data_IF_869873975758
#
_entry.id   IF_869873975758
#
_cell.length_a   1.000
_cell.length_b   1.000
_cell.length_c   1.000
_cell.angle_alpha   90.00
_cell.angle_beta   90.00
_cell.angle_gamma   90.00
#
_symmetry.space_group_name_H-M   'P 1'
#
loop_
_entity.id
_entity.type
_entity.pdbx_description
1 polymer ?
#
# COMPACT_ATOMS: atom_id res chain seq x y z
N UNK A 1 4.54 15.43 10.61
CA UNK A 1 6.14 14.74 10.64
C UNK A 1 6.64 13.96 10.47
N UNK A 2 5.73 12.84 10.66
CA UNK A 2 6.15 11.08 10.64
C UNK A 2 5.76 10.78 9.36
N UNK A 3 4.95 11.27 8.08
CA UNK A 3 5.21 11.14 6.96
C UNK A 3 5.94 12.12 6.18
N UNK A 4 6.86 12.89 6.60
CA UNK A 4 7.72 13.55 5.80
C UNK A 4 9.10 12.89 5.99
N UNK A 5 9.00 12.16 7.31
CA UNK A 5 10.41 11.35 7.73
C UNK A 5 10.39 10.01 6.92
N UNK A 6 9.20 9.24 6.70
CA UNK A 6 8.96 8.31 5.75
C UNK A 6 9.44 8.37 4.60
N UNK A 7 8.69 9.58 3.71
CA UNK A 7 9.18 9.94 2.51
C UNK A 7 10.41 10.03 2.39
N UNK A 8 11.43 10.98 3.26
CA UNK A 8 12.88 11.44 3.18
C UNK A 8 13.33 10.17 3.17
N UNK A 9 12.93 8.70 3.58
CA UNK A 9 13.77 7.77 4.12
C UNK A 9 13.48 6.73 2.69
N UNK A 10 12.14 6.89 2.04
CA UNK A 10 12.30 6.02 0.85
C UNK A 10 12.96 6.72 -0.34
N UNK A 11 12.59 8.10 -0.57
CA UNK A 11 13.72 8.51 -1.43
C UNK A 11 14.91 8.60 -1.30
N UNK A 12 15.82 8.65 -0.04
CA UNK A 12 16.78 8.56 0.36
C UNK A 12 16.91 7.37 -0.02
N UNK A 13 16.64 5.96 -0.11
CA UNK A 13 16.95 4.36 -0.22
C UNK A 13 16.75 4.54 -2.14
N UNK A 14 15.87 5.10 -2.53
CA UNK A 14 15.79 5.47 -4.09
C UNK A 14 17.00 5.86 -4.74
N UNK A 15 17.44 7.02 -3.92
CA UNK A 15 18.89 7.83 -4.55
C UNK A 15 20.26 6.96 -4.34
N UNK A 16 20.30 6.33 -3.27
CA UNK A 16 21.25 5.48 -2.80
C UNK A 16 21.09 4.12 -3.91
N UNK A 17 19.78 3.74 -4.19
CA UNK A 17 19.92 2.17 -4.90
C UNK A 17 20.41 3.02 -6.47
N UNK A 18 20.13 4.08 -7.08
CA UNK A 18 20.44 4.88 -8.34
C UNK A 18 21.74 4.99 -8.08
N UNK A 19 22.55 5.47 -7.19
CA UNK A 19 24.30 5.62 -7.05
C UNK A 19 25.12 4.63 -7.00
N UNK A 20 24.44 3.91 -6.16
CA UNK A 20 24.87 2.19 -6.37
C UNK A 20 25.01 1.77 -7.58
N UNK A 21 24.21 1.89 -8.94
CA UNK A 21 23.79 0.66 -9.85
C UNK A 21 25.10 1.97 -10.82
N UNK A 22 24.83 3.25 -10.38
CA UNK A 22 26.40 3.85 -11.48
C UNK A 22 27.78 3.73 -11.04
N UNK A 23 27.65 3.16 -9.49
CA UNK A 23 29.28 3.13 -9.05
C UNK A 23 29.87 1.85 -9.91
N UNK A 24 28.33 0.69 -10.49
CA UNK A 24 29.27 -0.77 -10.78
C UNK A 24 30.00 -1.23 -9.78
N UNK A 25 29.78 -1.05 -8.23
CA UNK A 25 30.61 -2.05 -7.76
C UNK A 25 29.84 -3.13 -6.53
N UNK A 26 30.30 -4.08 -6.79
CA UNK A 26 29.31 -5.57 -7.01
C UNK A 26 29.28 -5.48 -5.08
N UNK A 27 30.00 -4.65 -4.39
CA UNK A 27 30.46 -4.90 -2.86
C UNK A 27 29.12 -3.89 -2.54
N UNK A 28 29.07 -2.66 -3.12
CA UNK A 28 27.65 -1.68 -2.45
C UNK A 28 26.73 -2.34 -2.61
N UNK A 29 26.17 -3.51 -3.81
CA UNK A 29 24.95 -3.70 -4.09
C UNK A 29 24.77 -5.01 -2.90
N UNK A 30 25.76 -5.49 -2.26
CA UNK A 30 25.51 -6.44 -1.54
C UNK A 30 24.87 -5.80 0.12
N UNK A 31 26.33 -4.55 0.11
CA UNK A 31 25.61 -3.92 1.44
C UNK A 31 24.50 -3.36 1.25
N UNK A 32 24.14 -3.07 0.08
CA UNK A 32 22.79 -2.68 -0.26
C UNK A 32 21.36 -3.49 0.28
N UNK A 33 21.88 -4.83 -0.21
CA UNK A 33 20.98 -5.84 0.12
C UNK A 33 21.01 -5.96 1.64
N UNK A 34 21.74 -6.11 2.20
CA UNK A 34 21.90 -6.46 4.21
C UNK A 34 21.12 -5.12 4.44
N UNK A 35 21.41 -4.12 4.09
CA UNK A 35 20.02 -2.77 4.21
C UNK A 35 19.06 -2.80 4.10
N UNK A 36 18.56 -3.18 3.34
CA UNK A 36 17.06 -3.61 3.24
C UNK A 36 16.60 -4.50 3.93
N UNK A 37 17.49 -5.86 3.92
CA UNK A 37 16.73 -6.72 4.71
C UNK A 37 17.00 -6.38 6.41
N UNK A 38 17.80 -5.56 6.73
CA UNK A 38 18.25 -4.71 8.21
C UNK A 38 16.67 -3.78 8.20
N UNK A 39 16.43 -3.11 8.03
CA UNK A 39 15.29 -2.35 7.66
C UNK A 39 13.86 -2.89 7.68
N UNK A 40 13.90 -3.86 7.35
CA UNK A 40 12.24 -5.24 6.91
C UNK A 40 12.28 -6.04 8.27
N UNK A 41 13.23 -6.47 8.86
CA UNK A 41 13.56 -7.39 10.49
C UNK A 41 13.05 -6.28 11.41
N UNK A 42 12.70 -5.51 11.79
CA UNK A 42 12.01 -4.47 13.03
C UNK A 42 10.60 -4.74 12.10
N UNK A 43 10.14 -4.50 10.81
CA UNK A 43 8.86 -4.32 10.65
C UNK A 43 8.30 -5.99 10.92
N UNK A 44 9.02 -7.31 10.89
CA UNK A 44 8.29 -8.66 10.54
C UNK A 44 8.24 -8.66 12.37
N UNK A 45 8.88 -7.88 12.71
CA UNK A 45 8.75 -8.44 14.52
C UNK A 45 7.93 -7.49 15.10
N UNK A 46 7.62 -6.19 14.79
CA UNK A 46 6.52 -5.53 15.13
C UNK A 46 5.19 -6.24 14.62
N UNK A 47 5.24 -6.65 13.59
CA UNK A 47 4.23 -7.59 13.36
C UNK A 47 3.58 -8.62 14.09
N UNK A 48 4.92 -9.58 14.29
CA UNK A 48 4.62 -10.66 15.13
C UNK A 48 4.37 -10.27 16.47
N UNK A 49 4.82 -9.34 17.27
CA UNK A 49 4.42 -8.96 18.15
C UNK A 49 2.87 -8.50 18.43
N UNK A 50 2.15 -7.40 17.47
CA UNK A 50 1.07 -7.35 17.53
C UNK A 50 0.42 -8.85 17.67
N UNK A 51 0.45 -9.95 16.98
CA UNK A 51 0.23 -11.05 16.94
C UNK A 51 0.04 -12.05 18.21
N UNK A 52 1.26 -11.52 18.97
CA UNK A 52 1.73 -12.12 20.15
C UNK A 52 1.18 -12.02 21.19
N UNK A 53 0.40 -10.04 21.27
CA UNK A 53 -0.03 -9.71 22.11
C UNK A 53 -1.76 -9.62 22.18
N UNK A 54 -2.68 -10.04 23.46
CA UNK A 54 -3.80 -9.98 23.04
C UNK A 54 -4.06 -8.70 23.14
N UNK A 55 -5.35 -8.37 21.86
CA UNK A 55 -5.93 -7.65 21.64
C UNK A 55 -6.83 -6.35 22.88
N UNK A 56 -7.33 -7.38 23.90
CA UNK A 56 -7.36 -6.54 24.77
C UNK A 56 -6.27 -5.89 25.76
N UNK A 57 -4.87 -6.02 25.80
CA UNK A 57 -3.88 -5.36 26.38
C UNK A 57 -3.66 -4.60 25.44
N UNK A 58 -3.60 -4.76 24.06
CA UNK A 58 -3.16 -3.15 23.48
C UNK A 58 -4.32 -2.11 22.91
N UNK A 59 -5.38 -2.70 23.06
CA UNK A 59 -6.49 -1.99 23.57
C UNK A 59 -6.37 -0.92 24.85
N UNK A 60 -5.98 -1.80 25.67
CA UNK A 60 -5.81 -0.80 27.22
C UNK A 60 -4.66 0.10 27.41
N UNK A 61 -3.47 -0.04 26.18
CA UNK A 61 -1.97 0.44 25.96
C UNK A 61 -2.79 1.98 25.06
N UNK A 62 -3.27 1.34 24.12
CA UNK A 62 -4.08 2.67 23.40
C UNK A 62 -5.07 3.44 23.62
N UNK A 63 -5.30 3.45 24.94
CA UNK A 63 -6.62 4.58 25.19
C UNK A 63 -6.67 5.88 24.74
N UNK A 64 -5.73 6.65 24.35
CA UNK A 64 -5.44 7.93 23.82
C UNK A 64 -5.77 7.34 21.88
N UNK A 65 -5.38 6.30 22.07
CA UNK A 65 -6.17 6.41 20.24
C UNK A 65 -6.82 5.62 19.78
N UNK A 66 -7.96 5.90 21.08
CA UNK A 66 -9.35 5.04 20.90
C UNK A 66 -10.42 5.08 19.96
N UNK A 67 -10.33 6.35 19.26
CA UNK A 67 -11.33 6.90 17.74
C UNK A 67 -10.97 5.71 16.56
N UNK A 68 -9.56 4.72 16.61
CA UNK A 68 -10.15 3.88 15.15
C UNK A 68 -9.86 2.53 16.36
N UNK A 69 -11.06 2.01 15.76
CA UNK A 69 -11.19 0.65 16.24
C UNK A 69 -10.46 -0.27 14.86
N UNK A 70 -9.20 -0.18 15.46
CA UNK A 70 -7.91 -1.10 15.01
C UNK A 70 -8.13 -2.52 14.86
N UNK A 71 -8.16 -3.59 13.86
CA UNK A 71 -8.14 -4.76 13.89
C UNK A 71 -6.63 -4.97 13.96
N UNK A 72 -6.33 -5.43 15.15
CA UNK A 72 -5.13 -5.70 15.96
C UNK A 72 -3.63 -6.53 15.12
N UNK A 73 -5.05 -7.95 14.61
CA UNK A 73 -4.67 -8.97 14.30
C UNK A 73 -4.37 -8.74 12.79
N UNK A 74 -5.37 -8.07 12.29
CA UNK A 74 -4.82 -7.29 10.93
C UNK A 74 -3.93 -6.91 10.43
N UNK A 75 -3.56 -5.94 11.31
CA UNK A 75 -2.43 -5.10 11.22
C UNK A 75 -1.42 -5.55 11.52
N UNK A 76 -1.00 -6.71 12.22
CA UNK A 76 0.09 -7.59 12.77
C UNK A 76 0.09 -8.72 11.63
N UNK A 77 -0.58 -8.99 10.78
CA UNK A 77 -0.46 -10.26 9.62
C UNK A 77 0.30 -9.44 8.24
N UNK A 78 -0.46 -7.95 8.46
CA UNK A 78 0.15 -7.27 7.36
C UNK A 78 1.35 -6.55 7.38
N UNK A 79 1.77 -6.47 9.03
CA UNK A 79 2.85 -5.44 8.57
C UNK A 79 3.98 -6.74 8.40
N UNK A 80 3.59 -8.65 9.56
CA UNK A 80 4.85 -9.08 9.23
C UNK A 80 4.90 -10.02 7.61
N UNK A 81 3.84 -9.72 7.43
CA UNK A 81 3.64 -10.30 5.39
C UNK A 81 4.44 -9.61 4.89
N UNK A 82 4.38 -8.06 5.12
CA UNK A 82 4.90 -6.66 4.32
C UNK A 82 6.62 -6.78 4.69
N UNK A 83 6.77 -6.83 5.86
CA UNK A 83 8.55 -6.74 6.49
C UNK A 83 8.93 -8.42 5.96
N UNK A 84 8.77 -9.59 5.75
CA UNK A 84 8.97 -10.89 5.32
C UNK A 84 8.96 -11.06 4.07
N UNK A 85 8.32 -9.81 3.50
CA UNK A 85 8.59 -10.36 1.92
C UNK A 85 9.52 -9.20 1.22
N UNK A 86 9.27 -8.05 2.50
CA UNK A 86 10.59 -6.99 1.92
C UNK A 86 12.13 -7.52 2.62
N UNK A 87 12.08 -8.58 3.58
CA UNK A 87 13.15 -9.91 3.79
C UNK A 87 13.79 -10.68 2.81
N UNK A 88 12.62 -11.34 2.07
CA UNK A 88 12.84 -12.17 1.04
C UNK A 88 13.29 -11.73 -0.42
N UNK A 89 12.47 -10.89 -0.60
CA UNK A 89 13.28 -9.84 -1.77
C UNK A 89 14.79 -9.19 -1.89
N UNK A 90 15.11 -9.15 -0.71
CA UNK A 90 16.60 -8.60 -0.31
C UNK A 90 17.63 -9.59 -0.95
N UNK A 91 16.94 -10.63 -0.99
CA UNK A 91 17.84 -12.33 -0.81
C UNK A 91 18.19 -12.12 -2.42
N UNK A 92 19.49 -12.18 -2.83
CA UNK A 92 19.52 -12.64 -4.40
C UNK A 92 18.95 -13.92 -5.14
N UNK A 93 18.89 -14.88 -4.21
CA UNK A 93 18.39 -16.24 -4.63
C UNK A 93 16.81 -15.93 -5.27
N UNK A 94 16.04 -15.55 -3.62
CA UNK A 94 14.77 -15.13 -4.62
C UNK A 94 14.43 -14.43 -5.70
N UNK A 95 15.40 -13.30 -6.10
CA UNK A 95 15.30 -12.61 -6.94
C UNK A 95 15.54 -13.03 -8.43
N UNK A 96 16.48 -14.37 -8.32
CA UNK A 96 16.75 -14.80 -9.59
C UNK A 96 15.52 -15.84 -9.80
N UNK A 97 14.92 -16.19 -9.04
CA UNK A 97 13.59 -17.10 -9.25
C UNK A 97 12.65 -16.40 -9.49
N UNK A 98 12.11 -15.23 -9.39
CA UNK A 98 11.30 -14.00 -9.82
C UNK A 98 11.36 -13.23 -11.00
N UNK A 99 13.14 -13.60 -11.53
CA UNK A 99 13.38 -12.98 -12.59
C UNK A 99 12.93 -14.06 -13.75
N UNK A 100 12.86 -15.16 -13.88
CA UNK A 100 12.33 -16.29 -14.74
C UNK A 100 10.75 -15.96 -15.02
N UNK A 101 10.00 -15.29 -13.96
CA UNK A 101 8.95 -15.23 -14.29
C UNK A 101 8.80 -13.52 -14.66
N UNK A 102 9.35 -13.09 -14.03
CA UNK A 102 9.36 -10.99 -14.77
C UNK A 102 10.37 -10.66 -15.63
N UNK A 103 10.56 -9.67 -16.10
CA UNK A 103 11.87 -8.84 -16.48
C UNK A 103 12.40 -7.78 -15.52
N UNK A 104 13.08 -8.91 -14.67
CA UNK A 104 13.88 -8.23 -13.59
C UNK A 104 15.48 -8.74 -14.00
N UNK A 105 16.54 -7.08 -13.04
CA UNK A 105 17.56 -7.71 -12.83
C UNK A 105 17.60 -8.17 -11.34
N UNK A 106 17.99 -9.59 -11.03
CA UNK A 106 18.38 -9.75 -9.53
C UNK A 106 19.39 -9.15 -9.04
N UNK A 107 20.55 -8.87 -9.69
CA UNK A 107 21.45 -7.82 -8.85
C UNK A 107 21.23 -6.36 -8.90
N UNK A 108 19.99 -6.30 -9.61
CA UNK A 108 20.09 -4.30 -9.36
C UNK A 108 19.45 -4.46 -7.83
N UNK A 109 20.22 -3.14 -8.02
CA UNK A 109 19.50 -2.85 -6.06
C UNK A 109 18.13 -1.97 -6.54
N UNK A 110 17.75 -1.05 -7.49
CA UNK A 110 16.73 -0.41 -7.81
C UNK A 110 15.37 -1.80 -8.16
N UNK A 111 15.79 -2.66 -8.56
CA UNK A 111 14.61 -3.75 -8.35
C UNK A 111 14.19 -4.58 -7.38
N UNK A 112 15.54 -4.27 -6.59
CA UNK A 112 15.43 -5.03 -4.95
C UNK A 112 14.46 -4.08 -4.15
N UNK A 113 14.56 -2.63 -4.45
CA UNK A 113 13.86 -1.65 -3.50
C UNK A 113 12.51 -1.47 -4.15
N UNK A 114 12.33 -1.57 -5.95
CA UNK A 114 11.19 -1.96 -6.40
C UNK A 114 10.56 -2.82 -6.12
N UNK A 115 10.70 -3.66 -5.29
CA UNK A 115 9.83 -5.20 -5.23
C UNK A 115 9.43 -5.06 -4.19
N UNK A 116 10.45 -4.56 -3.01
CA UNK A 116 9.89 -4.09 -1.43
C UNK A 116 8.73 -3.26 -1.35
N UNK A 117 9.04 -2.39 -2.08
CA UNK A 117 7.83 -1.18 -2.79
C UNK A 117 6.61 -1.49 -3.05
N UNK A 118 6.54 -2.28 -3.51
CA UNK A 118 5.08 -2.77 -4.41
C UNK A 118 4.74 -4.27 -2.79
N UNK A 119 5.61 -4.77 -2.35
CA UNK A 119 4.79 -5.73 -1.52
C UNK A 119 4.22 -4.85 0.02
N UNK A 120 5.47 -3.09 -0.19
CA UNK A 120 4.16 -2.56 1.03
C UNK A 120 3.01 -1.94 0.43
N UNK A 121 2.83 -1.65 -0.78
CA UNK A 121 1.83 -1.20 -1.48
C UNK A 121 0.25 -2.10 -1.43
N UNK A 122 1.14 -3.54 -1.73
CA UNK A 122 0.00 -4.47 -1.42
C UNK A 122 -0.68 -4.63 -0.25
N UNK A 123 0.66 -5.10 0.82
CA UNK A 123 0.59 -5.34 2.57
C UNK A 123 -0.31 -4.26 2.88
N UNK A 124 -0.39 -3.11 2.49
CA UNK A 124 -1.02 -1.35 2.83
C UNK A 124 -2.45 -1.65 2.04
N UNK A 125 -2.83 -1.92 1.10
CA UNK A 125 -3.85 -2.33 1.03
C UNK A 125 -4.87 -3.24 1.30
N UNK A 126 -4.38 -4.49 1.12
CA UNK A 126 -4.74 -5.20 2.32
C UNK A 126 -5.18 -4.95 3.90
N UNK A 127 -4.29 -4.42 3.90
CA UNK A 127 -4.51 -3.82 5.50
C UNK A 127 -5.88 -2.95 5.48
N UNK A 128 -5.82 -1.99 5.13
CA UNK A 128 -6.89 -0.69 4.75
C UNK A 128 -8.22 -1.72 4.45
N UNK A 129 -8.13 -2.55 3.43
CA UNK A 129 -9.28 -3.38 3.23
C UNK A 129 -9.82 -4.08 4.66
N UNK A 130 -8.96 -4.68 5.47
CA UNK A 130 -9.31 -5.12 6.44
C UNK A 130 -9.62 -4.56 8.03
N UNK A 131 -9.64 -3.01 7.80
CA UNK A 131 -9.45 -2.38 8.85
C UNK A 131 -11.42 -1.44 9.03
N UNK A 132 -12.14 -1.46 7.54
CA UNK A 132 -13.36 -0.94 7.38
C UNK A 132 -13.65 -1.10 5.80
N UNK A 133 -13.24 -1.82 5.12
CA UNK A 133 -13.25 -2.18 3.34
C UNK A 133 -13.03 -0.87 2.82
N UNK A 134 -13.64 -1.23 1.51
CA UNK A 134 -13.89 -0.15 0.34
C UNK A 134 -14.31 1.08 1.05
N UNK A 135 -15.78 1.25 2.03
CA UNK A 135 -17.04 2.08 2.92
C UNK A 135 -15.55 3.39 3.59
N UNK A 136 -14.66 3.07 4.58
CA UNK A 136 -13.93 3.94 5.06
C UNK A 136 -12.62 4.39 3.70
N UNK A 137 -12.47 3.70 3.18
CA UNK A 137 -11.21 4.55 2.01
C UNK A 137 -12.15 5.72 1.53
N UNK A 138 -14.02 5.28 0.62
CA UNK A 138 -14.30 6.41 0.23
C UNK A 138 -14.39 7.24 1.20
N UNK A 139 -15.18 7.31 2.57
CA UNK A 139 -15.43 8.22 3.27
C UNK A 139 -13.94 9.28 3.63
N UNK A 140 -12.69 8.40 3.46
CA UNK A 140 -11.47 9.20 3.77
C UNK A 140 -11.22 10.24 2.75
N UNK A 141 -11.81 9.25 1.32
CA UNK A 141 -10.82 10.16 0.00
C UNK A 141 -12.20 11.11 -0.17
N UNK A 142 -13.26 11.45 0.01
CA UNK A 142 -13.93 11.94 0.05
C UNK A 142 -13.90 13.18 1.07
N UNK A 143 -13.20 13.24 2.15
CA UNK A 143 -13.12 14.06 3.41
C UNK A 143 -11.55 14.30 3.12
N UNK A 144 -10.97 14.30 1.67
CA UNK A 144 -9.73 14.79 1.39
C UNK A 144 -9.54 16.24 1.20
N UNK A 145 -8.72 17.25 1.25
CA UNK A 145 -8.63 18.32 0.97
C UNK A 145 -8.13 18.43 -0.48
N UNK A 146 -8.53 19.40 -1.50
CA UNK A 146 -7.59 19.65 -2.74
C UNK A 146 -6.12 19.11 -2.59
N UNK A 147 -5.97 20.00 -1.09
CA UNK A 147 -4.22 20.62 -0.89
C UNK A 147 -3.76 19.29 -0.49
N UNK A 148 -4.62 18.17 0.70
CA UNK A 148 -4.13 17.06 0.08
C UNK A 148 -3.88 15.94 -0.91
N UNK A 149 -4.51 16.03 -1.82
CA UNK A 149 -4.83 15.68 -2.89
C UNK A 149 -3.41 15.88 -3.73
N UNK A 150 -2.94 17.39 -3.95
CA UNK A 150 -2.46 17.73 -4.58
C UNK A 150 -0.54 17.68 -3.82
N UNK A 151 -1.16 17.66 -2.77
CA UNK A 151 0.46 17.34 -1.87
C UNK A 151 0.95 15.49 -2.31
N UNK A 152 -0.15 14.90 -2.06
CA UNK A 152 0.03 13.15 -2.17
C UNK A 152 0.58 13.46 -3.67
N UNK A 153 -0.22 13.53 -4.82
CA UNK A 153 0.35 13.10 -5.96
C UNK A 153 1.68 14.17 -6.43
N UNK A 154 2.35 15.31 -5.97
CA UNK A 154 3.31 15.90 -6.04
C UNK A 154 4.23 14.67 -5.31
N UNK A 155 3.87 14.27 -4.45
CA UNK A 155 5.49 13.31 -3.87
C UNK A 155 4.89 12.08 -4.70
N UNK A 156 4.14 11.74 -4.96
CA UNK A 156 4.49 10.52 -6.44
C UNK A 156 4.85 10.50 -7.16
N UNK A 157 4.69 11.99 -7.66
CA UNK A 157 5.72 12.49 -9.11
C UNK A 157 6.72 12.46 -8.39
N UNK A 158 7.26 13.27 -7.23
CA UNK A 158 9.03 13.56 -7.08
C UNK A 158 9.25 11.93 -6.96
N UNK A 159 8.84 11.12 -6.07
CA UNK A 159 9.37 9.87 -5.75
C UNK A 159 9.92 9.19 -7.57
N UNK A 160 8.65 9.28 -8.27
CA UNK A 160 8.93 8.75 -9.52
C UNK A 160 10.04 9.27 -10.36
N UNK A 161 10.22 10.90 -10.39
CA UNK A 161 11.17 11.59 -10.97
C UNK A 161 12.53 10.92 -10.59
N UNK A 162 12.68 10.76 -9.05
CA UNK A 162 14.02 10.53 -8.44
C UNK A 162 14.17 9.09 -8.61
N UNK A 163 13.16 7.88 -8.69
CA UNK A 163 13.41 6.31 -9.16
C UNK A 163 13.47 6.55 -10.49
N UNK A 164 13.35 6.92 -11.37
CA UNK A 164 14.16 6.71 -12.63
C UNK A 164 15.35 7.44 -12.66
N UNK A 165 15.89 7.93 -11.49
CA UNK A 165 17.50 8.47 -11.90
C UNK A 165 17.56 9.79 -12.23
N UNK A 166 16.72 10.77 -11.70
CA UNK A 166 17.19 12.10 -12.25
C UNK A 166 18.39 12.59 -11.71
N UNK A 167 19.24 13.26 -12.44
CA UNK A 167 20.82 14.21 -11.75
C UNK A 167 21.23 12.84 -10.89
N UNK A 168 21.16 11.67 -11.11
CA UNK A 168 22.08 10.27 -10.78
C UNK A 168 22.27 9.29 -11.54
N UNK A 169 21.64 9.02 -12.41
CA UNK A 169 21.83 8.19 -13.91
C UNK A 169 21.27 9.02 -14.60
N UNK A 170 20.86 9.79 -15.13
CA UNK A 170 19.58 9.99 -16.36
C UNK A 170 19.76 11.52 -16.29
N UNK A 171 20.09 12.30 -17.14
CA UNK A 171 19.95 13.93 -18.15
C UNK A 171 18.17 13.88 -17.67
N UNK A 172 17.38 15.30 -17.72
CA UNK A 172 16.27 15.80 -17.51
C UNK A 172 15.92 15.16 -18.88
N UNK A 173 16.29 15.25 -19.74
CA UNK A 173 15.66 15.00 -21.65
C UNK A 173 15.77 13.09 -21.46
N UNK A 174 16.54 12.47 -20.88
CA UNK A 174 16.33 11.31 -20.73
C UNK A 174 15.32 10.63 -19.56
N UNK A 175 14.90 11.42 -18.42
CA UNK A 175 13.91 11.10 -17.66
C UNK A 175 12.76 11.19 -18.21
N UNK A 176 12.80 12.64 -18.83
CA UNK A 176 11.53 12.58 -19.63
C UNK A 176 10.68 11.79 -20.71
N UNK A 177 11.20 11.48 -21.32
CA UNK A 177 11.34 10.22 -22.44
C UNK A 177 10.75 8.77 -21.62
N UNK A 178 11.71 8.82 -20.65
CA UNK A 178 11.66 7.22 -19.64
C UNK A 178 9.80 7.23 -19.17
N UNK A 179 9.49 8.76 -18.97
CA UNK A 179 8.37 9.05 -18.02
C UNK A 179 7.21 9.38 -19.15
N UNK A 180 7.31 9.03 -20.50
CA UNK A 180 6.30 9.52 -21.20
C UNK A 180 6.32 11.03 -21.63
N UNK A 181 6.59 11.88 -20.92
CA UNK A 181 6.47 13.49 -20.92
C UNK A 181 7.06 14.00 -21.95
N UNK A 182 6.75 13.33 -23.38
CA UNK A 182 6.99 13.78 -24.69
C UNK A 182 5.08 14.32 -24.90
N UNK A 183 5.84 15.15 -25.60
CA UNK A 183 4.37 16.28 -26.38
C UNK A 183 3.33 14.97 -26.88
N UNK A 184 2.05 14.74 -26.11
CA UNK A 184 0.90 13.80 -26.06
C UNK A 184 0.65 13.76 -28.19
N UNK A 185 0.21 13.06 -28.68
CA UNK A 185 -0.04 13.31 -30.12
C UNK A 185 -1.54 13.38 -29.83
N UNK A 186 -2.56 13.74 -30.93
CA UNK A 186 -3.60 13.65 -30.52
C UNK A 186 -4.57 12.11 -30.13
N UNK A 187 -3.87 11.19 -30.96
CA UNK A 187 -4.77 10.08 -30.69
C UNK A 187 -4.17 9.36 -29.66
N UNK A 188 -3.19 9.62 -28.79
CA UNK A 188 -2.80 9.48 -27.59
C UNK A 188 -3.87 10.01 -26.60
N UNK A 189 -3.92 11.50 -27.17
CA UNK A 189 -5.19 12.17 -26.06
C UNK A 189 -6.52 11.65 -26.11
N UNK A 190 -6.88 11.54 -27.27
CA UNK A 190 -8.19 10.16 -27.34
C UNK A 190 -8.13 9.02 -26.42
N UNK A 191 -7.19 8.17 -26.97
CA UNK A 191 -7.10 6.54 -26.20
C UNK A 191 -7.43 7.23 -24.68
N UNK A 192 -6.24 8.30 -24.07
CA UNK A 192 -6.43 8.72 -22.94
C UNK A 192 -7.75 8.97 -22.00
N UNK A 193 -7.96 9.99 -22.55
CA UNK A 193 -10.05 10.41 -22.14
C UNK A 193 -10.54 9.17 -22.33
N UNK A 194 -11.14 7.96 -23.64
CA UNK A 194 -11.56 6.67 -23.35
C UNK A 194 -11.02 5.93 -22.15
N UNK A 195 -9.65 5.72 -22.13
CA UNK A 195 -9.47 5.04 -20.88
C UNK A 195 -9.88 6.16 -19.69
N UNK A 196 -10.36 7.13 -19.47
CA UNK A 196 -11.09 7.96 -18.09
C UNK A 196 -11.86 7.55 -17.90
N UNK A 197 -13.29 7.73 -19.32
CA UNK A 197 -14.17 7.00 -19.29
C UNK A 197 -14.60 5.61 -19.06
N UNK A 198 -13.58 4.73 -19.86
CA UNK A 198 -14.04 3.38 -19.35
C UNK A 198 -13.49 2.65 -17.48
N UNK A 199 -12.56 3.91 -17.11
CA UNK A 199 -12.46 3.18 -15.48
C UNK A 199 -13.62 4.18 -14.82
N UNK A 200 -13.94 5.14 -15.15
CA UNK A 200 -15.08 5.98 -14.64
C UNK A 200 -16.66 4.84 -14.45
N UNK A 201 -16.88 4.30 -15.54
CA UNK A 201 -17.77 3.09 -15.77
C UNK A 201 -17.45 1.93 -15.02
N UNK A 202 -16.19 1.56 -15.11
CA UNK A 202 -15.99 0.22 -14.37
C UNK A 202 -16.28 0.43 -12.69
N UNK A 203 -15.74 1.68 -12.33
CA UNK A 203 -16.30 2.04 -11.01
C UNK A 203 -17.33 2.36 -10.58
N UNK A 204 -18.11 2.51 -11.16
CA UNK A 204 -19.82 2.92 -11.37
C UNK A 204 -20.23 1.50 -11.13
N UNK A 205 -20.09 0.35 -12.20
CA UNK A 205 -20.65 -1.08 -12.17
C UNK A 205 -19.83 -1.56 -10.65
N UNK A 206 -18.62 -1.31 -10.19
CA UNK A 206 -17.98 -1.85 -9.08
C UNK A 206 -19.20 -1.70 -7.98
N UNK A 207 -19.24 -0.44 -7.69
CA UNK A 207 -19.80 0.77 -6.88
C UNK A 207 -21.50 -0.33 -6.77
N UNK A 208 -22.09 -0.30 -8.05
CA UNK A 208 -23.39 -1.22 -8.14
C UNK A 208 -23.83 -1.78 -7.80
N UNK A 209 -22.53 -2.80 -7.85
CA UNK A 209 -22.71 -4.40 -7.47
C UNK A 209 -22.07 -4.62 -6.16
N UNK A 210 -21.60 -3.81 -5.45
CA UNK A 210 -20.99 -3.69 -4.06
C UNK A 210 -22.77 -3.55 -3.12
N UNK A 211 -23.13 -1.91 -3.85
CA UNK A 211 -24.44 -1.51 -3.28
C UNK A 211 -25.42 -2.94 -3.04
N UNK A 212 -25.37 -4.01 -4.40
CA UNK A 212 -26.15 -4.86 -4.74
C UNK A 212 -26.22 -6.00 -3.40
N UNK A 213 -24.83 -6.67 -2.88
CA UNK A 213 -24.46 -7.29 -1.91
C UNK A 213 -24.80 -7.18 -0.16
N UNK A 214 -24.16 -5.59 -0.43
CA UNK A 214 -24.42 -5.17 0.94
C UNK A 214 -25.83 -4.75 1.13
N UNK A 215 -27.05 -4.49 0.69
CA UNK A 215 -28.28 -4.78 0.92
C UNK A 215 -28.89 -5.84 0.81
N UNK A 216 -28.28 -7.01 0.73
CA UNK A 216 -28.54 -8.34 1.21
C UNK A 216 -28.21 -8.86 2.43
N UNK A 217 -27.04 -8.22 2.66
CA UNK A 217 -26.68 -8.76 4.18
C UNK A 217 -27.56 -7.93 5.35
N UNK A 218 -27.80 -6.33 4.99
CA UNK A 218 -29.07 -5.68 5.98
C UNK A 218 -30.53 -6.31 5.74
N UNK A 219 -30.62 -6.52 5.09
CA UNK A 219 -32.17 -7.31 4.98
C UNK A 219 -31.99 -8.97 5.65
N UNK A 220 -30.40 -9.50 5.36
CA UNK A 220 -30.43 -11.27 6.38
C UNK A 220 -30.18 -10.57 8.27
N UNK A 221 -29.82 -9.54 8.52
CA UNK A 221 -29.17 -9.12 9.88
C UNK A 221 -30.85 -8.39 10.53
N UNK A 222 -31.52 -7.93 9.76
CA UNK A 222 -32.71 -7.60 9.90
C UNK A 222 -33.66 -8.12 10.54
N UNK A 223 -33.66 -9.45 10.15
CA UNK A 223 -34.93 -10.75 10.34
C UNK A 223 -34.55 -11.67 11.69
N UNK A 224 -33.01 -11.96 12.02
CA UNK A 224 -32.50 -12.61 13.23
C UNK A 224 -32.82 -11.46 14.18
N UNK A 225 -32.69 -10.47 14.38
CA UNK A 225 -33.00 -9.40 15.68
C UNK A 225 -34.00 -8.83 15.59
N UNK A 226 -35.40 -8.99 14.76
CA UNK A 226 -36.94 -9.23 15.02
C UNK A 226 -37.39 -10.18 15.66
N UNK A 227 -37.08 -11.52 15.51
CA UNK A 227 -37.51 -12.55 16.20
C UNK A 227 -36.63 -12.56 17.93
N UNK A 228 -35.77 -12.14 18.29
CA UNK A 228 -35.61 -12.48 19.54
C UNK A 228 -36.16 -11.32 20.45
N UNK A 229 -36.39 -10.12 20.11
CA UNK A 229 -37.59 -9.31 20.60
C UNK A 229 -38.96 -9.37 20.56
N UNK A 230 -39.49 -10.37 20.06
CA UNK A 230 -40.84 -10.73 19.68
C UNK A 230 -41.32 -11.99 20.66
N UNK A 231 -40.58 -12.33 21.28
CA UNK A 231 -40.70 -13.76 21.93
C UNK A 231 -40.81 -13.57 23.71
N UNK A 232 -40.61 -12.03 24.18
CA UNK A 232 -40.75 -12.10 25.80
C UNK A 232 -41.96 -10.70 26.22
N UNK A 233 -42.78 -10.78 26.04
CA UNK A 233 -43.72 -9.79 26.36
C UNK A 233 -45.53 -10.37 27.17
N UNK A 234 -45.17 -11.64 27.55
CA UNK A 234 -47.01 -11.71 28.38
C UNK A 234 -46.72 -13.04 29.59
N UNK A 235 -46.35 -12.73 30.71
CA UNK A 235 -47.12 -13.53 31.80
C UNK A 235 -46.19 -12.36 32.87
N UNK A 236 -47.30 -11.91 33.60
CA UNK A 236 -48.00 -12.07 34.70
C UNK A 236 -48.76 -11.21 35.45
N UNK A 237 -49.93 -10.38 35.82
CA UNK A 237 -50.35 -10.05 36.22
C UNK A 237 -51.75 -10.64 37.10
N UNK A 238 -51.06 -11.23 38.46
CA UNK A 238 -52.08 -11.57 39.59
C UNK A 238 -51.74 -11.48 41.08
#
# INVERSE_FOLDING_TARGET
MPLLLGVSLVLGLIATANIIVTSQRPRLVGLFDVLLALINVPIVIIGLLLLAIPAETLSSLTMNFSALALNWTAAGWSLAGMGLWGVLVSLRPVRRVLSRMMPLQADSPVHALALVLSGYLVGNTVFSLTQGGLEDMAATAVSASILDIFFIQGLFTVTAVVGVGLYTRRGPQAVRERLGLSRPTFAQLITGVGWIVVLVFLQAIGGAIWSLIDSSQAGLGGNIRGERLGGKGTLIQR
#
